data_IF_853650236189
#
_entry.id   IF_853650236189
#
_cell.length_a   1.000
_cell.length_b   1.000
_cell.length_c   1.000
_cell.angle_alpha   90.00
_cell.angle_beta   90.00
_cell.angle_gamma   90.00
#
_symmetry.space_group_name_H-M   'P 1'
#
loop_
_entity.id
_entity.type
_entity.pdbx_description
1 polymer ?
#
# COMPACT_ATOMS: atom_id res chain seq x y z
N UNK A 1 -20.25 10.85 -38.24
CA UNK A 1 -21.47 11.51 -37.16
C UNK A 1 -20.97 10.60 -36.45
N UNK A 2 -20.59 10.94 -34.66
CA UNK A 2 -20.77 9.84 -33.89
C UNK A 2 -22.38 9.69 -33.51
N UNK A 3 -23.07 8.55 -33.06
CA UNK A 3 -24.40 8.50 -32.51
C UNK A 3 -24.08 8.07 -31.29
N UNK A 4 -24.48 8.58 -30.27
CA UNK A 4 -24.39 7.73 -28.92
C UNK A 4 -26.20 7.53 -28.50
N UNK A 5 -26.91 6.54 -28.00
CA UNK A 5 -27.98 6.51 -28.22
C UNK A 5 -27.94 6.03 -26.11
N UNK A 6 -28.08 6.73 -25.09
CA UNK A 6 -27.91 6.61 -23.91
C UNK A 6 -28.92 5.92 -23.29
N UNK A 7 -29.86 5.22 -24.17
CA UNK A 7 -31.22 4.47 -23.94
C UNK A 7 -30.79 3.20 -24.12
N UNK A 8 -29.58 3.06 -25.10
CA UNK A 8 -29.01 1.49 -25.33
C UNK A 8 -28.04 1.28 -24.29
N UNK A 9 -28.23 0.09 -23.20
CA UNK A 9 -27.40 -0.70 -22.42
C UNK A 9 -26.58 -1.64 -23.62
N UNK A 10 -25.35 -1.29 -23.46
CA UNK A 10 -24.47 -2.28 -24.44
C UNK A 10 -23.60 -3.14 -22.89
N UNK A 11 -23.53 -2.86 -21.81
CA UNK A 11 -23.01 -3.55 -20.73
C UNK A 11 -22.94 -2.54 -19.45
N UNK A 12 -21.90 -3.29 -18.63
CA UNK A 12 -21.22 -2.50 -17.39
C UNK A 12 -19.77 -2.30 -17.21
N UNK A 13 -19.69 -1.08 -17.07
CA UNK A 13 -18.30 -0.33 -17.20
C UNK A 13 -17.51 -0.94 -16.06
N UNK A 14 -16.36 -1.61 -16.46
CA UNK A 14 -15.66 -1.85 -14.91
C UNK A 14 -14.81 -0.94 -14.64
N UNK A 15 -14.82 -1.19 -13.19
CA UNK A 15 -14.20 0.12 -12.48
C UNK A 15 -12.98 0.17 -12.65
N UNK A 16 -12.53 1.19 -13.55
CA UNK A 16 -10.82 0.70 -14.05
C UNK A 16 -10.30 2.55 -13.33
N UNK A 17 -10.79 3.19 -12.55
CA UNK A 17 -10.38 4.46 -12.20
C UNK A 17 -9.60 4.09 -10.44
N UNK A 18 -8.75 3.25 -10.61
CA UNK A 18 -7.72 3.13 -9.45
C UNK A 18 -7.09 4.31 -9.80
N UNK A 19 -6.33 4.28 -8.32
CA UNK A 19 -5.67 5.55 -8.00
C UNK A 19 -4.16 4.94 -7.58
N UNK A 20 -2.75 5.87 -7.61
CA UNK A 20 -1.95 5.45 -6.86
C UNK A 20 -2.42 6.38 -5.30
N UNK A 21 -1.88 5.59 -4.04
CA UNK A 21 -1.54 6.07 -3.10
C UNK A 21 -3.03 6.16 -2.39
N UNK A 22 -3.34 5.93 -0.93
CA UNK A 22 -4.44 6.05 -0.29
C UNK A 22 -4.69 7.75 -0.20
N UNK A 23 -6.08 7.64 0.45
CA UNK A 23 -6.96 9.04 0.68
C UNK A 23 -5.73 9.96 1.97
N UNK A 24 -5.59 11.19 1.44
CA UNK A 24 -5.20 12.19 2.67
C UNK A 24 -5.54 11.91 3.79
N UNK A 25 -4.87 11.23 4.88
CA UNK A 25 -5.89 11.60 6.40
C UNK A 25 -4.64 12.41 6.75
N UNK A 26 -4.56 13.12 7.49
CA UNK A 26 -3.97 13.71 8.60
C UNK A 26 -4.29 14.05 9.76
N UNK A 27 -3.97 13.52 10.90
CA UNK A 27 -4.52 13.46 11.87
C UNK A 27 -3.87 14.32 12.92
N UNK A 28 -2.94 15.15 12.44
CA UNK A 28 -2.22 16.70 12.88
C UNK A 28 -3.18 18.06 12.62
N UNK A 29 -3.12 18.92 13.57
CA UNK A 29 -3.81 20.29 13.77
C UNK A 29 -4.35 20.70 12.28
N UNK A 30 -5.79 20.94 11.90
CA UNK A 30 -5.82 21.50 10.28
C UNK A 30 -6.15 19.99 9.29
N UNK A 31 -6.70 18.95 10.13
CA UNK A 31 -6.30 17.86 9.45
C UNK A 31 -7.30 17.79 8.48
N UNK A 32 -6.95 17.41 7.17
CA UNK A 32 -7.30 17.11 5.55
C UNK A 32 -7.20 15.33 6.19
N UNK A 33 -8.86 14.89 5.73
CA UNK A 33 -9.74 13.61 5.96
C UNK A 33 -9.86 13.58 4.60
N UNK A 34 -9.99 12.62 3.72
CA UNK A 34 -10.50 12.85 1.94
C UNK A 34 -10.85 11.07 2.04
N UNK A 35 -11.30 10.05 3.19
CA UNK A 35 -11.57 9.30 3.12
C UNK A 35 -12.83 9.48 2.67
N UNK A 36 -13.66 10.30 3.33
CA UNK A 36 -15.35 10.35 2.09
C UNK A 36 -15.58 10.63 0.44
N UNK A 37 -14.24 11.48 -0.01
CA UNK A 37 -14.07 11.80 -1.43
C UNK A 37 -13.84 10.62 -1.93
N UNK A 38 -12.81 9.85 -1.11
CA UNK A 38 -13.09 8.32 -1.96
C UNK A 38 -13.82 7.78 -2.05
N UNK A 39 -14.64 7.47 -0.81
CA UNK A 39 -15.92 6.51 -0.95
C UNK A 39 -17.27 7.37 -1.34
N UNK A 40 -17.04 8.49 -2.18
CA UNK A 40 -18.37 9.11 -2.84
C UNK A 40 -17.67 8.92 -4.39
N UNK A 41 -16.58 8.88 -4.73
CA UNK A 41 -15.58 8.70 -5.97
C UNK A 41 -16.07 7.41 -6.27
N UNK A 42 -16.14 6.25 -5.49
CA UNK A 42 -16.16 4.66 -5.53
C UNK A 42 -14.96 4.33 -5.97
N UNK A 43 -13.30 4.88 -5.38
CA UNK A 43 -12.37 4.57 -5.76
C UNK A 43 -11.99 3.09 -5.75
N UNK A 44 -11.86 2.52 -6.90
CA UNK A 44 -11.97 0.66 -6.30
C UNK A 44 -10.86 0.36 -5.87
N UNK A 45 -9.58 0.55 -6.08
CA UNK A 45 -8.48 0.40 -5.38
C UNK A 45 -7.07 1.21 -5.64
N UNK A 46 -6.22 1.47 -4.44
CA UNK A 46 -5.43 2.30 -4.19
C UNK A 46 -4.09 1.55 -4.21
N UNK A 47 -2.94 2.05 -5.38
CA UNK A 47 -1.87 1.36 -5.48
C UNK A 47 -0.74 2.10 -4.41
N UNK A 48 -0.26 1.15 -3.92
CA UNK A 48 0.92 1.94 -2.97
C UNK A 48 1.89 2.04 -3.99
N UNK A 49 2.63 3.23 -4.21
CA UNK A 49 3.57 3.65 -5.18
C UNK A 49 4.27 5.11 -5.22
N UNK A 50 5.49 4.99 -4.59
CA UNK A 50 6.33 6.38 -4.01
C UNK A 50 5.58 7.67 -2.72
N UNK A 51 5.64 6.53 -2.24
CA UNK A 51 4.05 7.64 -0.86
C UNK A 51 4.92 8.42 0.06
N UNK A 52 6.10 9.17 -0.19
CA UNK A 52 6.97 9.53 0.52
C UNK A 52 6.45 10.86 0.62
N UNK A 53 6.69 11.63 1.94
CA UNK A 53 6.69 12.75 2.04
C UNK A 53 5.14 13.21 2.67
N UNK A 54 4.66 14.36 2.60
CA UNK A 54 3.49 15.37 2.93
C UNK A 54 2.07 14.36 3.13
N UNK A 55 1.99 13.41 3.05
CA UNK A 55 1.04 12.22 2.87
C UNK A 55 0.71 11.36 3.87
N UNK A 56 2.34 11.85 4.66
CA UNK A 56 2.30 11.35 6.34
C UNK A 56 2.60 9.96 6.75
N UNK A 57 2.66 9.04 5.40
CA UNK A 57 3.05 7.39 5.65
C UNK A 57 3.69 6.64 4.37
N UNK A 58 3.88 7.18 3.48
CA UNK A 58 3.67 5.93 2.13
C UNK A 58 5.76 5.26 2.53
N UNK A 59 6.62 6.24 3.00
CA UNK A 59 7.46 5.18 2.78
C UNK A 59 7.75 4.00 3.96
N UNK A 60 6.88 4.09 4.28
CA UNK A 60 6.50 3.06 5.87
C UNK A 60 5.90 1.89 4.82
N UNK A 61 5.80 1.46 3.58
CA UNK A 61 5.24 0.50 2.79
C UNK A 61 6.24 0.19 2.58
N UNK A 62 7.46 0.72 2.54
CA UNK A 62 8.86 0.22 1.96
C UNK A 62 9.09 -1.18 2.67
N UNK A 63 10.20 -1.87 1.92
CA UNK A 63 10.35 -3.02 2.98
C UNK A 63 11.53 -2.91 4.05
N UNK A 64 12.11 -2.31 3.92
CA UNK A 64 13.52 -1.51 4.76
C UNK A 64 13.15 -0.91 5.70
N UNK A 65 11.85 -0.18 5.71
CA UNK A 65 11.16 0.69 7.17
C UNK A 65 10.27 -0.18 7.61
N UNK A 66 9.60 -1.68 7.28
CA UNK A 66 8.75 -2.52 8.20
C UNK A 66 10.14 -3.42 8.31
N UNK A 67 10.75 -4.00 7.75
CA UNK A 67 11.70 -4.78 8.48
C UNK A 67 13.60 -4.02 8.07
N UNK A 68 14.06 -3.27 9.22
CA UNK A 68 15.02 -1.89 9.16
C UNK A 68 16.11 -2.92 9.41
N UNK A 69 16.18 -4.14 9.57
CA UNK A 69 17.80 -5.11 10.24
C UNK A 69 17.68 -6.04 9.41
N UNK A 70 18.25 -5.94 8.02
CA UNK A 70 18.19 -6.85 7.09
C UNK A 70 19.02 -8.52 8.00
N UNK A 71 20.10 -8.03 8.69
CA UNK A 71 20.52 -9.30 9.09
C UNK A 71 19.75 -9.72 10.54
N UNK A 72 18.45 -9.14 10.88
CA UNK A 72 17.47 -9.75 12.08
C UNK A 72 16.97 -11.29 11.65
N UNK A 73 16.22 -11.53 12.47
CA UNK A 73 15.47 -13.05 12.23
C UNK A 73 14.01 -12.66 12.02
N UNK A 74 13.79 -13.13 10.27
CA UNK A 74 13.17 -13.17 9.67
C UNK A 74 11.40 -13.68 10.18
N UNK A 75 11.92 -14.55 11.10
CA UNK A 75 10.69 -15.05 11.93
C UNK A 75 10.49 -14.59 13.15
N UNK A 76 11.27 -13.69 13.95
CA UNK A 76 11.13 -12.93 14.66
C UNK A 76 9.93 -11.56 14.36
N UNK A 77 8.58 -12.02 15.11
CA UNK A 77 7.43 -10.46 15.05
C UNK A 77 8.56 -9.14 15.66
N UNK A 78 9.18 -9.09 16.32
CA UNK A 78 10.18 -7.91 16.60
C UNK A 78 10.41 -7.70 16.00
N UNK A 79 11.31 -8.43 14.95
CA UNK A 79 12.15 -7.91 13.56
C UNK A 79 11.58 -6.98 12.94
N UNK A 80 10.25 -6.47 12.88
CA UNK A 80 9.07 -5.65 11.78
C UNK A 80 9.06 -4.84 12.53
N UNK A 81 8.16 -3.35 12.20
CA UNK A 81 7.84 -2.50 12.56
C UNK A 81 6.60 -2.19 11.75
N UNK A 82 5.37 -2.51 11.82
CA UNK A 82 4.25 -2.66 11.20
C UNK A 82 3.67 -1.27 11.22
N UNK A 83 3.30 -1.30 12.28
CA UNK A 83 2.05 0.38 12.94
C UNK A 83 2.12 1.15 12.03
N UNK A 84 3.07 2.04 11.51
CA UNK A 84 3.08 3.01 10.38
C UNK A 84 2.01 2.78 9.09
N UNK A 85 2.77 1.39 8.71
CA UNK A 85 2.09 1.02 7.30
C UNK A 85 0.51 0.34 7.82
N UNK A 86 0.28 -0.55 9.18
CA UNK A 86 -1.19 -0.73 9.43
C UNK A 86 -2.00 0.49 9.32
N UNK A 87 -1.69 1.54 9.74
CA UNK A 87 -2.62 3.09 9.92
C UNK A 87 -3.00 3.21 8.69
N UNK A 88 -1.93 3.32 7.63
CA UNK A 88 -2.05 3.24 6.26
C UNK A 88 -3.13 2.91 4.98
N UNK A 89 -2.76 1.41 5.72
CA UNK A 89 -3.63 0.14 4.65
C UNK A 89 -4.63 0.70 5.63
N UNK A 90 -5.24 0.66 6.90
CA UNK A 90 -6.60 0.52 7.41
C UNK A 90 -7.36 1.86 7.05
N UNK A 91 -6.65 2.97 6.69
CA UNK A 91 -6.87 4.37 6.15
C UNK A 91 -7.96 4.41 4.62
N UNK A 92 -6.72 3.41 3.83
CA UNK A 92 -7.42 2.67 2.38
C UNK A 92 -8.58 1.89 2.49
N UNK A 93 -8.51 1.10 3.39
CA UNK A 93 -9.97 0.12 3.57
C UNK A 93 -11.37 0.83 3.86
N UNK A 94 -11.02 1.85 5.03
CA UNK A 94 -11.88 2.77 5.77
C UNK A 94 -12.51 3.09 4.68
N UNK A 95 -11.80 3.94 3.70
CA UNK A 95 -12.24 4.48 2.54
C UNK A 95 -13.47 3.37 1.72
N UNK A 96 -13.53 2.24 1.89
CA UNK A 96 -13.98 1.50 0.85
C UNK A 96 -13.49 1.60 -0.56
N UNK A 97 -12.05 1.31 -0.24
CA UNK A 97 -11.71 0.56 -1.20
C UNK A 97 -10.31 -0.15 -1.07
N UNK A 98 -9.84 -0.84 -2.15
CA UNK A 98 -9.03 -2.13 -1.94
C UNK A 98 -7.22 -1.61 -2.20
N UNK A 99 -6.80 -2.48 -1.41
CA UNK A 99 -5.54 -1.98 -1.46
C UNK A 99 -4.54 -2.86 -2.49
N UNK A 100 -3.93 -2.36 -3.16
CA UNK A 100 -2.83 -2.71 -4.39
C UNK A 100 -1.14 -2.56 -3.69
N UNK A 101 -1.04 -3.89 -2.70
CA UNK A 101 0.33 -3.30 -2.65
C UNK A 101 1.74 -3.95 -2.98
N UNK A 102 2.78 -3.05 -3.25
CA UNK A 102 3.94 -2.94 -3.93
C UNK A 102 4.77 -3.57 -2.96
N UNK A 103 5.34 -4.95 -2.86
CA UNK A 103 6.53 -5.65 -2.41
C UNK A 103 7.52 -5.07 -2.88
N UNK A 104 7.97 -3.87 -2.57
CA UNK A 104 9.23 -2.95 -2.46
C UNK A 104 9.75 -2.22 -1.94
N UNK A 105 10.92 -0.98 -2.93
CA UNK A 105 11.27 0.52 -2.29
C UNK A 105 10.97 1.32 -2.93
N UNK A 106 10.46 2.37 -2.88
CA UNK A 106 10.52 3.61 -3.46
C UNK A 106 12.24 4.13 -4.02
N UNK A 107 12.05 4.69 -5.10
CA UNK A 107 12.91 5.23 -5.43
C UNK A 107 13.23 6.98 -5.85
N UNK A 108 11.93 7.26 -5.25
CA UNK A 108 12.17 8.60 -5.02
C UNK A 108 12.55 8.75 -3.13
N UNK A 109 12.84 7.90 -2.50
CA UNK A 109 13.34 8.00 -0.89
C UNK A 109 14.54 9.17 -1.00
N UNK A 110 15.58 8.73 -1.86
CA UNK A 110 16.78 9.56 -1.98
C UNK A 110 17.10 10.76 -2.95
N UNK A 111 17.16 11.95 -3.17
CA UNK A 111 17.61 12.70 -4.40
C UNK A 111 18.92 12.39 -4.91
N UNK A 112 20.01 11.98 -3.57
CA UNK A 112 21.09 12.28 -3.66
C UNK A 112 22.05 10.97 -3.75
N UNK A 113 21.35 10.10 -2.85
CA UNK A 113 21.54 8.56 -3.04
C UNK A 113 20.29 7.34 -3.32
N UNK A 114 20.02 6.56 -4.69
CA UNK A 114 19.59 5.61 -4.35
C UNK A 114 19.93 4.55 -4.24
N UNK A 115 20.31 4.39 -2.58
CA UNK A 115 20.86 3.43 -1.80
C UNK A 115 20.05 2.29 -1.84
N UNK A 116 18.65 1.81 -1.89
CA UNK A 116 17.36 0.62 -1.88
C UNK A 116 17.24 0.58 -3.37
N UNK A 117 17.71 0.92 -4.35
CA UNK A 117 17.29 0.65 -5.62
C UNK A 117 18.28 -0.88 -5.94
N UNK A 118 19.28 -1.13 -5.65
CA UNK A 118 20.22 -2.43 -5.66
C UNK A 118 19.04 -3.54 -5.39
N UNK A 119 19.52 -4.96 -5.76
CA UNK A 119 18.78 -6.28 -5.05
C UNK A 119 19.53 -6.32 -4.09
N UNK A 120 18.76 -6.99 -3.11
CA UNK A 120 18.40 -7.45 -1.86
C UNK A 120 20.33 -8.58 -1.85
N UNK A 121 20.57 -8.62 -0.70
CA UNK A 121 22.55 -9.28 -0.23
C UNK A 121 21.53 -10.41 -0.32
N UNK A 122 20.59 -11.36 0.00
CA UNK A 122 19.77 -12.36 -0.35
C UNK A 122 18.10 -12.31 -0.80
N UNK A 123 18.25 -12.80 -1.90
CA UNK A 123 16.77 -12.98 -2.57
C UNK A 123 16.04 -14.13 -1.61
N UNK A 124 16.61 -15.22 -1.37
CA UNK A 124 15.66 -16.02 -0.02
C UNK A 124 14.98 -15.16 1.15
N UNK A 125 15.77 -14.36 1.56
CA UNK A 125 15.37 -14.03 3.13
C UNK A 125 14.62 -12.50 2.81
N UNK A 126 14.88 -12.04 1.55
CA UNK A 126 14.38 -10.84 0.60
C UNK A 126 12.79 -11.56 1.01
N UNK A 127 12.55 -12.56 0.06
CA UNK A 127 11.08 -13.68 -0.41
C UNK A 127 10.69 -13.64 1.38
N UNK A 128 11.06 -14.29 1.97
CA UNK A 128 10.75 -14.84 3.06
C UNK A 128 10.33 -13.31 4.45
N UNK A 129 10.56 -12.42 3.89
CA UNK A 129 10.08 -11.60 4.84
C UNK A 129 8.84 -10.57 3.57
N UNK A 130 9.16 -10.39 2.89
CA UNK A 130 7.78 -10.79 1.81
C UNK A 130 6.72 -11.47 2.18
N UNK A 131 6.68 -12.53 2.38
CA UNK A 131 6.17 -13.74 2.53
C UNK A 131 5.24 -13.23 4.23
N UNK A 132 5.98 -13.13 4.67
CA UNK A 132 5.55 -12.40 6.05
C UNK A 132 4.89 -11.39 6.32
N UNK A 133 5.17 -10.35 5.40
CA UNK A 133 4.33 -9.09 4.99
C UNK A 133 3.09 -9.74 4.87
N UNK A 134 3.11 -10.51 4.10
CA UNK A 134 1.41 -11.10 3.64
C UNK A 134 1.07 -11.46 4.05
N UNK A 135 1.86 -12.30 5.19
CA UNK A 135 1.06 -13.35 6.52
C UNK A 135 0.31 -12.38 7.65
N UNK A 136 0.83 -11.28 7.44
CA UNK A 136 0.51 -10.17 8.82
C UNK A 136 -0.70 -9.48 8.07
N UNK A 137 -1.10 -9.13 6.86
CA UNK A 137 -2.06 -8.73 6.46
C UNK A 137 -3.41 -9.60 5.84
N UNK A 138 -3.17 -10.78 5.74
CA UNK A 138 -4.47 -11.78 5.12
C UNK A 138 -4.03 -12.82 5.83
N UNK A 139 -3.37 -13.17 6.75
CA UNK A 139 -3.52 -14.49 7.67
C UNK A 139 -3.17 -14.40 9.66
N UNK A 140 -3.23 -12.97 9.60
CA UNK A 140 -3.06 -12.32 11.26
C UNK A 140 -1.85 -13.09 12.06
N UNK A 141 -0.38 -13.46 11.15
CA UNK A 141 0.45 -13.69 12.06
C UNK A 141 1.37 -12.05 12.18
N UNK A 142 2.03 -12.23 13.42
CA UNK A 142 2.55 -11.23 14.26
C UNK A 142 1.40 -10.01 15.21
N UNK A 143 0.08 -10.22 15.49
CA UNK A 143 -0.71 -9.98 15.83
C UNK A 143 -1.62 -8.78 14.35
N UNK A 144 -1.43 -9.32 13.73
CA UNK A 144 -1.94 -8.87 11.92
C UNK A 144 -3.12 -8.84 11.96
N UNK A 145 -3.63 -8.88 10.71
CA UNK A 145 -4.95 -8.39 9.77
C UNK A 145 -5.47 -9.73 9.65
N UNK A 146 -6.60 -9.59 8.55
CA UNK A 146 -7.59 -11.01 7.55
C UNK A 146 -7.87 -9.70 6.56
N UNK A 147 -7.25 -8.81 6.30
CA UNK A 147 -7.33 -7.72 5.25
C UNK A 147 -8.24 -9.24 3.75
N UNK A 148 -7.38 -9.61 3.33
CA UNK A 148 -7.40 -10.39 2.28
C UNK A 148 -7.19 -10.08 0.85
N UNK A 149 -6.22 -8.93 1.26
CA UNK A 149 -5.48 -8.03 0.29
C UNK A 149 -5.25 -9.27 -1.27
N UNK A 150 -5.79 -9.06 -2.55
CA UNK A 150 -5.54 -9.87 -3.26
C UNK A 150 -4.40 -9.34 -4.24
N UNK A 151 -4.05 -8.15 -4.62
CA UNK A 151 -2.98 -7.37 -5.30
C UNK A 151 -1.74 -7.14 -4.47
N UNK A 152 -0.44 -8.28 -5.13
CA UNK A 152 0.29 -8.17 -4.59
C UNK A 152 1.49 -7.25 -6.12
N UNK A 153 2.26 -6.55 -5.81
CA UNK A 153 3.06 -6.26 -6.77
C UNK A 153 4.64 -6.23 -6.34
N UNK A 154 5.46 -7.13 -7.10
CA UNK A 154 6.81 -7.25 -6.67
C UNK A 154 7.81 -6.24 -7.93
#
# INVERSE_FOLDING_TARGET
MITVDFLKKEGVIKPVHGVNNGPVTNISAGAIDKREEFRAAHIPFSRLHDTAGSYGSGIFVNIHCIFPDFEADVNDPASYFFEPTDIYLQNIIDAGTEVFYRLGETIESSKLLKIYVKPPKDFSKWAQICEHIIMHYNEGWADGFFHNIRYWEI
#
